data_IF_275503767041
#
_entry.id   IF_275503767041
#
_cell.length_a   1.000
_cell.length_b   1.000
_cell.length_c   1.000
_cell.angle_alpha   90.00
_cell.angle_beta   90.00
_cell.angle_gamma   90.00
#
_symmetry.space_group_name_H-M   'P 1'
#
loop_
_entity.id
_entity.type
_entity.pdbx_description
1 polymer ?
#
# COMPACT_ATOMS: atom_id res chain seq x y z
N UNK A 1 10.45 -7.45 -16.24
CA UNK A 1 11.55 -9.07 -16.22
C UNK A 1 12.54 -8.56 -15.03
N UNK A 2 13.25 -7.58 -15.31
CA UNK A 2 14.43 -7.43 -14.22
C UNK A 2 13.65 -7.29 -12.57
N UNK A 3 12.76 -6.16 -12.13
CA UNK A 3 12.04 -5.83 -11.23
C UNK A 3 11.41 -6.95 -10.87
N UNK A 4 10.85 -8.27 -11.33
CA UNK A 4 10.35 -9.06 -10.89
C UNK A 4 10.99 -10.30 -10.58
N UNK A 5 12.23 -10.37 -11.03
CA UNK A 5 13.69 -11.06 -10.66
C UNK A 5 14.13 -10.53 -9.29
N UNK A 6 14.02 -9.67 -9.25
CA UNK A 6 14.69 -8.43 -7.82
C UNK A 6 13.55 -8.97 -7.03
N UNK A 7 12.78 -8.66 -7.02
CA UNK A 7 11.35 -8.48 -6.35
C UNK A 7 10.85 -10.11 -5.68
N UNK A 8 11.49 -11.69 -6.65
CA UNK A 8 12.06 -12.82 -5.78
C UNK A 8 13.23 -12.73 -5.17
N UNK A 9 14.39 -12.45 -6.00
CA UNK A 9 15.89 -12.70 -4.81
C UNK A 9 15.03 -11.62 -3.57
N UNK A 10 14.92 -10.25 -3.33
CA UNK A 10 14.63 -10.02 -2.08
C UNK A 10 13.66 -10.31 -1.17
N UNK A 11 12.24 -11.36 -1.62
CA UNK A 11 11.69 -11.80 -0.35
C UNK A 11 11.99 -13.15 -0.33
N UNK A 12 12.94 -13.98 -1.08
CA UNK A 12 13.26 -14.89 -0.68
C UNK A 12 14.24 -15.03 0.71
N UNK A 13 14.49 -14.20 0.85
CA UNK A 13 15.71 -13.83 2.29
C UNK A 13 15.24 -13.54 3.52
N UNK A 14 13.91 -13.13 3.57
CA UNK A 14 12.90 -12.55 4.79
C UNK A 14 12.91 -14.06 6.06
N UNK A 15 13.29 -13.08 7.41
CA UNK A 15 13.27 -13.96 8.61
C UNK A 15 11.78 -13.99 8.38
N UNK A 16 11.24 -15.70 9.01
CA UNK A 16 9.82 -15.74 9.44
C UNK A 16 8.98 -14.47 9.66
N UNK A 17 9.79 -13.94 11.30
CA UNK A 17 9.19 -13.25 11.94
C UNK A 17 8.42 -11.62 11.25
N UNK A 18 9.10 -11.81 9.98
CA UNK A 18 8.99 -10.07 8.97
C UNK A 18 6.94 -10.83 8.17
N UNK A 19 7.05 -11.78 7.76
CA UNK A 19 5.96 -12.39 6.95
C UNK A 19 5.01 -11.62 7.19
N UNK A 20 4.15 -11.58 8.33
CA UNK A 20 2.77 -10.50 8.52
C UNK A 20 3.23 -9.12 7.86
N UNK A 21 4.45 -8.29 8.75
CA UNK A 21 4.55 -7.12 8.44
C UNK A 21 4.96 -7.40 6.74
N UNK A 22 5.87 -8.01 6.19
CA UNK A 22 5.68 -8.21 4.75
C UNK A 22 4.65 -8.05 3.72
N UNK A 23 3.38 -8.65 4.23
CA UNK A 23 2.28 -8.82 3.03
C UNK A 23 1.59 -7.66 4.00
N UNK A 24 1.79 -6.93 4.72
CA UNK A 24 1.05 -5.77 4.85
C UNK A 24 1.46 -4.68 4.49
N UNK A 25 2.75 -4.97 4.09
CA UNK A 25 3.61 -3.82 3.45
C UNK A 25 3.41 -3.76 1.70
N UNK A 26 3.45 -5.26 1.57
CA UNK A 26 3.35 -5.33 0.06
C UNK A 26 2.29 -4.63 -0.23
N UNK A 27 0.93 -5.29 0.63
CA UNK A 27 -0.57 -4.34 0.43
C UNK A 27 -0.72 -3.32 -0.03
N UNK A 28 0.46 -2.22 1.13
CA UNK A 28 0.23 -0.66 0.85
C UNK A 28 1.18 -0.53 -0.29
N UNK A 29 2.54 -0.88 -1.08
CA UNK A 29 2.79 -0.68 -2.13
C UNK A 29 1.81 -1.17 -3.34
N UNK A 30 1.56 -2.02 -3.61
CA UNK A 30 0.55 -2.00 -4.50
C UNK A 30 -1.01 -1.23 -4.68
N UNK A 31 -0.87 -0.72 -3.87
CA UNK A 31 -1.59 1.25 -3.38
C UNK A 31 -1.55 1.77 -4.46
N UNK A 32 -0.08 1.77 -5.62
CA UNK A 32 -0.16 2.45 -6.62
C UNK A 32 -1.05 2.64 -7.47
N UNK A 33 -2.03 1.42 -7.27
CA UNK A 33 -2.88 1.40 -8.32
C UNK A 33 -3.91 2.65 -8.24
N UNK A 34 -3.90 3.35 -7.21
CA UNK A 34 -4.32 4.65 -7.11
C UNK A 34 -3.89 5.83 -8.25
N UNK A 35 -2.74 6.04 -8.34
CA UNK A 35 -2.19 6.49 -9.49
C UNK A 35 -2.63 6.35 -11.16
N UNK A 36 -2.85 5.21 -11.16
CA UNK A 36 -3.48 4.73 -12.56
C UNK A 36 -5.45 4.89 -12.43
N UNK A 37 -5.84 5.06 -11.27
CA UNK A 37 -7.71 5.18 -10.97
C UNK A 37 -7.44 6.59 -11.31
N UNK A 38 -6.57 7.94 -10.82
CA UNK A 38 -6.64 8.88 -10.80
C UNK A 38 -6.65 9.48 -12.85
N UNK A 39 -5.47 8.93 -13.34
CA UNK A 39 -5.14 9.26 -14.96
C UNK A 39 -6.18 8.53 -15.58
N UNK A 40 -6.79 7.40 -15.41
CA UNK A 40 -8.31 7.25 -15.66
C UNK A 40 -9.25 8.17 -15.60
N UNK A 41 -9.44 8.46 -14.47
CA UNK A 41 -10.56 9.63 -14.24
C UNK A 41 -10.70 10.87 -14.79
N UNK A 42 -9.19 11.60 -15.06
CA UNK A 42 -8.55 12.34 -15.46
C UNK A 42 -8.86 12.09 -17.20
N UNK A 43 -9.10 11.10 -17.60
CA UNK A 43 -9.15 10.63 -19.14
C UNK A 43 -10.41 10.43 -19.21
N UNK A 44 -11.25 10.85 -18.33
CA UNK A 44 -13.27 10.11 -18.18
C UNK A 44 -14.10 11.24 -19.17
N UNK A 45 -14.82 10.60 -20.02
CA UNK A 45 -15.48 11.61 -21.32
C UNK A 45 -17.06 11.45 -20.92
N UNK A 46 -17.47 10.20 -20.38
CA UNK A 46 -19.06 10.12 -20.20
C UNK A 46 -18.83 9.97 -18.53
N UNK A 47 -20.23 10.25 -18.01
CA UNK A 47 -20.39 10.28 -16.51
C UNK A 47 -20.47 8.89 -16.09
N UNK A 48 -20.94 7.71 -16.84
CA UNK A 48 -20.24 6.39 -16.17
C UNK A 48 -19.08 6.64 -15.35
N UNK A 49 -18.08 6.80 -16.68
CA UNK A 49 -16.50 6.65 -16.75
C UNK A 49 -16.18 7.70 -15.71
N UNK A 50 -16.59 8.29 -14.97
CA UNK A 50 -16.50 9.76 -14.17
C UNK A 50 -16.78 8.97 -12.80
N UNK A 51 -18.30 8.48 -12.53
CA UNK A 51 -18.25 7.93 -11.83
C UNK A 51 -17.80 6.46 -11.28
N UNK A 52 -17.23 6.03 -12.11
CA UNK A 52 -16.12 4.69 -12.03
C UNK A 52 -15.18 4.92 -11.66
N UNK A 53 -14.16 6.00 -12.45
CA UNK A 53 -13.21 6.56 -11.80
C UNK A 53 -13.36 7.49 -10.46
N UNK A 54 -14.16 8.13 -10.21
CA UNK A 54 -14.49 8.38 -8.76
C UNK A 54 -14.74 7.51 -7.90
N UNK A 55 -15.06 6.27 -7.60
CA UNK A 55 -15.36 5.06 -6.76
C UNK A 55 -13.80 4.24 -7.25
N UNK A 56 -13.21 4.20 -8.17
CA UNK A 56 -11.65 4.15 -8.37
C UNK A 56 -10.72 4.24 -7.25
N UNK A 57 -10.68 6.08 -7.53
CA UNK A 57 -9.67 6.77 -6.77
C UNK A 57 -10.22 6.73 -5.09
N UNK A 58 -11.44 6.56 -4.71
CA UNK A 58 -11.67 6.52 -3.56
C UNK A 58 -11.18 5.16 -3.14
N UNK A 59 -11.40 4.06 -3.68
CA UNK A 59 -10.68 2.88 -3.25
C UNK A 59 -9.55 2.79 -3.13
N UNK A 60 -9.04 3.41 -4.19
CA UNK A 60 -7.00 3.56 -4.18
C UNK A 60 -6.52 4.32 -3.09
N UNK A 61 -7.28 5.45 -2.80
CA UNK A 61 -6.72 6.22 -1.78
C UNK A 61 -6.80 5.60 -0.13
N UNK A 62 -8.40 4.74 -0.08
CA UNK A 62 -8.82 3.97 1.14
C UNK A 62 -7.18 2.93 1.64
N UNK A 63 -7.27 2.38 0.40
CA UNK A 63 -6.06 1.45 0.20
C UNK A 63 -4.72 1.45 0.69
N UNK A 64 -3.92 2.64 -0.33
CA UNK A 64 -2.84 3.18 0.22
C UNK A 64 -2.48 3.81 1.33
N UNK A 65 -3.73 4.21 1.76
CA UNK A 65 -3.85 5.14 3.71
C UNK A 65 -4.34 4.25 4.51
N UNK A 66 -5.21 3.19 4.56
CA UNK A 66 -5.07 1.85 5.19
C UNK A 66 -4.03 1.36 5.48
N UNK A 67 -3.33 0.56 4.35
CA UNK A 67 -1.99 -0.12 4.18
C UNK A 67 -0.74 0.32 4.90
N UNK A 68 -0.45 1.96 4.68
CA UNK A 68 0.10 2.64 5.15
C UNK A 68 0.24 2.34 7.05
N UNK A 69 -1.08 2.67 7.11
CA UNK A 69 -1.47 3.05 9.52
C UNK A 69 -1.13 1.21 9.44
N UNK A 70 -1.78 0.91 9.16
CA UNK A 70 -1.38 -1.00 9.18
C UNK A 70 0.09 -1.71 9.39
N UNK A 71 0.59 -1.34 8.31
CA UNK A 71 1.99 -1.46 8.21
C UNK A 71 2.64 -0.66 9.21
N UNK A 72 3.00 0.26 9.22
CA UNK A 72 3.45 1.52 10.16
C UNK A 72 3.30 0.92 11.59
N UNK A 73 2.11 0.31 11.85
CA UNK A 73 1.82 -0.28 13.86
C UNK A 73 2.32 -1.22 13.95
N UNK A 74 2.21 -2.53 12.85
CA UNK A 74 3.32 -3.86 12.67
C UNK A 74 4.47 -3.71 13.14
N UNK A 75 5.05 -2.65 12.13
CA UNK A 75 6.55 -2.23 12.41
C UNK A 75 6.90 -1.54 13.63
N UNK A 76 6.05 -0.89 14.19
CA UNK A 76 6.06 -0.21 15.57
C UNK A 76 6.37 -0.99 16.17
N UNK A 77 6.02 -2.65 16.38
CA UNK A 77 6.00 -3.46 17.71
C UNK A 77 7.47 -4.07 17.27
N UNK A 78 8.28 -3.78 16.61
CA UNK A 78 9.84 -4.39 16.52
C UNK A 78 10.67 -3.17 17.36
N UNK A 79 9.86 -2.65 17.48
CA UNK A 79 10.96 -1.05 18.27
C UNK A 79 11.50 -1.44 19.67
N UNK A 80 12.36 -1.52 20.15
CA UNK A 80 13.12 -2.35 21.35
C UNK A 80 12.88 -1.22 22.31
N UNK A 81 13.06 -0.17 21.99
CA UNK A 81 12.52 0.77 22.61
C UNK A 81 10.94 1.31 23.20
N UNK A 82 10.40 1.17 24.37
CA UNK A 82 8.87 1.39 24.74
C UNK A 82 8.48 3.10 24.23
N UNK A 83 8.68 3.56 23.53
CA UNK A 83 8.58 4.66 23.36
C UNK A 83 7.30 4.39 22.92
N UNK A 84 6.37 5.18 23.68
CA UNK A 84 5.10 5.32 23.39
C UNK A 84 4.47 5.35 21.66
N UNK A 85 3.31 4.64 21.07
CA UNK A 85 3.28 4.93 19.80
C UNK A 85 3.23 6.28 19.50
N UNK A 86 3.84 7.13 18.21
CA UNK A 86 3.88 8.39 18.27
C UNK A 86 2.37 8.64 17.25
N UNK A 87 1.68 9.25 18.22
CA UNK A 87 0.00 9.55 17.69
C UNK A 87 0.32 10.30 16.11
N UNK A 88 -0.11 9.65 15.29
CA UNK A 88 -0.08 10.26 14.22
C UNK A 88 -1.02 11.40 14.20
N UNK A 89 -0.39 12.40 13.55
CA UNK A 89 -1.87 13.64 13.68
C UNK A 89 -1.88 14.10 12.25
#
# INVERSE_FOLDING_TARGET
MLAAFTGYVVISRVPVILHTPLMSGSNFVHGIVLVGAMVALGLATTTLEQIIGFIAVMLGAANVTGGYVVTDRILQMFDRNGKKPRRGA
#
